data_IF_789512657943
#
_entry.id   IF_789512657943
#
_cell.length_a   1.000
_cell.length_b   1.000
_cell.length_c   1.000
_cell.angle_alpha   90.00
_cell.angle_beta   90.00
_cell.angle_gamma   90.00
#
_symmetry.space_group_name_H-M   'P 1'
#
loop_
_entity.id
_entity.type
_entity.pdbx_description
1 polymer ?
#
# COMPACT_ATOMS: atom_id res chain seq x y z
N UNK A 1 19.32 -6.21 -3.68
CA UNK A 1 20.40 -5.18 -2.74
C UNK A 1 20.86 -6.49 -1.05
N UNK A 2 22.29 -6.07 -0.94
CA UNK A 2 22.38 -6.89 0.16
C UNK A 2 21.88 -6.08 1.09
N UNK A 3 21.02 -7.19 1.95
CA UNK A 3 20.71 -6.35 3.22
C UNK A 3 20.94 -7.55 4.29
N UNK A 4 21.43 -7.13 5.76
CA UNK A 4 21.92 -7.77 6.40
C UNK A 4 21.42 -7.35 7.53
N UNK A 5 20.76 -8.07 8.27
CA UNK A 5 20.31 -7.96 9.80
C UNK A 5 20.90 -8.46 10.76
N UNK A 6 20.83 -7.27 12.09
CA UNK A 6 21.67 -7.42 13.15
C UNK A 6 20.91 -8.90 13.72
N UNK A 7 21.99 -9.52 14.38
CA UNK A 7 21.72 -10.65 15.42
C UNK A 7 21.58 -9.90 16.97
N UNK A 8 21.49 -8.83 17.08
CA UNK A 8 21.13 -8.17 18.48
C UNK A 8 19.52 -7.95 18.43
N UNK A 9 19.42 -8.35 19.69
CA UNK A 9 17.90 -8.26 20.55
C UNK A 9 16.74 -7.77 19.83
N UNK A 10 15.58 -7.71 19.38
CA UNK A 10 15.01 -6.78 19.07
C UNK A 10 14.23 -5.72 20.85
N UNK A 11 14.55 -4.33 20.39
CA UNK A 11 13.87 -3.76 21.71
C UNK A 11 12.56 -3.37 21.72
N UNK A 12 11.61 -3.48 22.79
CA UNK A 12 10.42 -2.95 23.03
C UNK A 12 10.32 -1.33 22.78
N UNK A 13 9.27 -0.95 21.63
CA UNK A 13 8.47 0.25 21.63
C UNK A 13 7.99 0.60 23.25
N UNK A 14 8.76 1.51 23.94
CA UNK A 14 7.70 1.41 24.94
C UNK A 14 6.33 2.34 24.67
N UNK A 15 6.13 2.90 23.71
CA UNK A 15 4.91 3.64 23.50
C UNK A 15 3.98 2.98 22.77
N UNK A 16 4.14 2.11 22.33
CA UNK A 16 3.40 1.27 21.53
C UNK A 16 3.74 -0.31 21.55
N UNK A 17 2.93 -1.32 21.66
CA UNK A 17 3.02 -2.56 21.56
C UNK A 17 3.74 -3.36 20.30
N UNK A 18 5.61 -2.90 20.29
CA UNK A 18 5.34 -3.48 18.94
C UNK A 18 7.39 -3.51 19.08
N UNK A 19 8.08 -4.33 18.35
CA UNK A 19 9.51 -4.59 18.40
C UNK A 19 10.30 -4.32 17.15
N UNK A 20 11.29 -2.98 17.80
CA UNK A 20 12.53 -2.91 16.97
C UNK A 20 13.63 -3.30 16.92
N UNK A 21 14.12 -3.67 15.58
CA UNK A 21 14.86 -4.48 15.31
C UNK A 21 16.04 -3.40 14.01
N UNK A 22 17.63 -3.77 14.21
CA UNK A 22 17.84 -2.91 13.39
C UNK A 22 19.01 -3.52 11.70
N UNK A 23 18.49 -3.24 10.50
CA UNK A 23 18.96 -3.43 9.59
C UNK A 23 20.07 -2.69 8.70
N UNK A 24 21.11 -3.72 8.15
CA UNK A 24 21.57 -2.84 7.03
C UNK A 24 21.63 -2.70 5.69
N UNK A 25 21.30 -1.98 4.84
CA UNK A 25 20.47 -2.32 3.82
C UNK A 25 21.45 -1.05 2.57
N UNK A 26 22.37 -2.03 1.80
CA UNK A 26 23.13 -1.68 0.84
C UNK A 26 24.33 -0.94 1.43
N UNK A 27 24.38 -0.86 2.94
CA UNK A 27 25.88 -0.16 3.78
C UNK A 27 25.05 1.27 4.71
N UNK A 28 23.87 0.81 4.45
CA UNK A 28 23.06 2.48 5.12
C UNK A 28 22.24 1.36 6.69
N UNK A 29 22.54 1.85 7.93
CA UNK A 29 21.70 1.57 9.10
C UNK A 29 20.04 1.66 8.90
N UNK A 30 19.63 0.97 8.56
CA UNK A 30 17.56 1.12 8.77
C UNK A 30 17.49 0.49 9.99
N UNK A 31 16.48 1.30 10.68
CA UNK A 31 14.98 0.61 11.97
C UNK A 31 14.32 -0.05 10.96
N UNK A 32 13.88 -1.08 11.44
CA UNK A 32 12.62 -2.13 11.13
C UNK A 32 11.76 -2.34 12.60
N UNK A 33 10.66 -1.84 12.43
CA UNK A 33 9.86 -1.99 13.71
C UNK A 33 8.63 -3.50 13.08
N UNK A 34 8.30 -4.20 14.23
CA UNK A 34 7.29 -5.09 13.87
C UNK A 34 6.08 -4.99 14.90
N UNK A 35 4.97 -4.96 14.69
CA UNK A 35 3.65 -4.73 16.13
C UNK A 35 3.56 -6.31 16.23
N UNK A 36 2.64 -5.77 17.58
CA UNK A 36 2.72 -7.52 18.57
C UNK A 36 1.58 -8.11 17.76
N UNK A 37 0.69 -7.15 17.01
CA UNK A 37 -0.66 -7.55 15.89
C UNK A 37 -0.26 -8.64 15.11
N UNK A 38 1.23 -8.02 14.12
CA UNK A 38 1.40 -8.98 13.43
C UNK A 38 2.43 -10.33 14.16
N UNK A 39 3.05 -10.42 14.81
CA UNK A 39 4.04 -11.25 15.81
C UNK A 39 2.05 -12.23 16.56
N UNK A 40 1.56 -11.92 16.65
CA UNK A 40 0.47 -12.29 17.21
C UNK A 40 -0.25 -13.46 15.94
N UNK A 41 -1.05 -12.83 15.03
CA UNK A 41 -1.71 -13.37 13.91
C UNK A 41 -0.67 -13.94 12.94
N UNK A 42 0.32 -13.65 13.06
CA UNK A 42 1.36 -14.22 11.65
C UNK A 42 2.59 -15.04 12.76
N UNK A 43 3.18 -15.31 13.35
CA UNK A 43 4.48 -15.77 14.34
C UNK A 43 4.18 -16.14 15.05
N UNK A 44 2.60 -16.28 15.41
CA UNK A 44 1.93 -17.10 16.68
C UNK A 44 2.48 -16.64 18.07
N UNK A 45 2.90 -15.51 18.82
CA UNK A 45 3.01 -15.26 19.71
C UNK A 45 1.81 -15.20 20.54
N UNK A 46 2.12 -15.69 21.88
CA UNK A 46 1.00 -15.74 23.00
C UNK A 46 0.61 -14.68 23.40
N UNK A 47 1.14 -13.75 23.96
CA UNK A 47 0.52 -12.06 24.10
C UNK A 47 1.06 -11.38 23.32
N UNK A 48 1.10 -9.79 24.09
CA UNK A 48 1.45 -8.58 23.94
C UNK A 48 2.70 -8.59 24.59
N UNK A 49 3.04 -9.01 25.21
CA UNK A 49 3.67 -9.07 26.41
C UNK A 49 5.19 -8.74 25.67
N UNK A 50 6.07 -8.27 26.55
CA UNK A 50 7.52 -8.19 25.73
C UNK A 50 8.46 -9.43 25.47
N UNK A 51 8.54 -10.30 26.46
CA UNK A 51 9.01 -11.58 26.83
C UNK A 51 8.24 -12.50 25.52
N UNK A 52 6.89 -12.79 25.49
CA UNK A 52 5.89 -13.55 24.19
C UNK A 52 6.47 -13.00 22.79
N UNK A 53 6.98 -11.60 22.35
CA UNK A 53 6.77 -11.24 21.22
C UNK A 53 8.15 -11.07 21.23
N UNK A 54 8.95 -11.13 22.25
CA UNK A 54 10.76 -11.51 21.58
C UNK A 54 10.90 -13.01 21.24
N UNK A 55 10.46 -14.32 22.32
CA UNK A 55 10.27 -15.35 21.40
C UNK A 55 9.76 -15.39 20.50
N UNK A 56 8.89 -15.18 19.69
CA UNK A 56 8.00 -14.81 18.55
C UNK A 56 8.82 -14.67 17.50
N UNK A 57 9.12 -13.15 17.43
CA UNK A 57 10.81 -12.91 17.32
C UNK A 57 11.60 -13.80 16.98
N UNK A 58 12.55 -14.66 18.02
CA UNK A 58 13.12 -15.02 17.99
C UNK A 58 13.01 -16.43 16.43
N UNK A 59 12.14 -17.48 17.61
CA UNK A 59 11.78 -18.55 16.71
C UNK A 59 11.13 -18.43 14.75
N UNK A 60 10.74 -17.13 14.66
CA UNK A 60 10.49 -16.95 13.33
C UNK A 60 11.52 -15.33 12.62
N UNK A 61 12.48 -15.51 13.38
CA UNK A 61 13.40 -14.39 12.63
C UNK A 61 13.98 -14.51 11.35
N UNK A 62 13.94 -15.65 10.40
CA UNK A 62 14.30 -15.71 9.44
C UNK A 62 12.94 -15.57 8.57
N UNK A 63 11.72 -15.72 8.54
CA UNK A 63 10.82 -15.16 8.16
C UNK A 63 10.51 -13.72 8.07
N UNK A 64 10.78 -13.05 9.30
CA UNK A 64 10.60 -11.52 9.97
C UNK A 64 11.59 -10.92 8.72
N UNK A 65 12.56 -11.28 8.73
CA UNK A 65 13.75 -10.66 8.20
C UNK A 65 13.85 -11.06 6.56
N UNK A 66 12.99 -11.59 6.36
CA UNK A 66 13.04 -12.04 4.42
C UNK A 66 11.62 -11.22 4.82
N UNK A 67 10.51 -11.10 5.30
CA UNK A 67 9.47 -9.55 5.03
C UNK A 67 10.18 -8.31 4.93
N UNK A 68 10.95 -8.49 5.85
CA UNK A 68 11.22 -7.00 6.23
C UNK A 68 12.46 -6.50 5.11
N UNK A 69 13.43 -7.56 4.52
CA UNK A 69 14.08 -7.53 3.32
C UNK A 69 13.21 -7.32 2.00
N UNK A 70 12.19 -7.61 2.15
CA UNK A 70 11.08 -7.76 0.64
C UNK A 70 11.08 -6.09 0.62
N UNK A 71 10.11 -5.51 1.63
CA UNK A 71 9.49 -4.52 1.63
C UNK A 71 10.86 -3.25 2.05
N UNK A 72 12.53 -3.30 2.62
CA UNK A 72 13.58 -2.56 2.17
C UNK A 72 13.68 -2.27 0.53
N UNK A 73 13.68 -3.43 0.04
CA UNK A 73 14.11 -3.12 -1.26
C UNK A 73 12.86 -2.60 -1.69
N UNK A 74 11.64 -2.41 -2.02
CA UNK A 74 10.56 -1.88 -1.94
C UNK A 74 10.51 -0.55 -2.19
N UNK A 75 10.80 -0.11 -0.70
CA UNK A 75 11.04 1.23 -0.62
C UNK A 75 11.86 2.15 -0.33
N UNK A 76 13.32 1.76 -0.81
CA UNK A 76 14.62 1.91 -1.01
C UNK A 76 14.78 2.97 0.00
N UNK A 77 15.30 1.87 1.57
CA UNK A 77 16.21 2.48 2.85
C UNK A 77 15.87 3.08 3.59
N UNK A 78 13.92 3.72 3.61
CA UNK A 78 13.40 3.91 4.42
C UNK A 78 12.95 3.11 5.73
N UNK A 79 12.85 3.51 6.78
CA UNK A 79 12.20 2.89 7.99
C UNK A 79 11.25 2.25 7.68
N UNK A 80 10.80 0.75 8.21
CA UNK A 80 9.64 0.52 7.78
C UNK A 80 8.83 -0.20 8.64
N UNK A 81 7.50 -0.21 8.92
CA UNK A 81 6.63 -0.71 9.92
C UNK A 81 6.47 -1.99 9.40
N UNK A 82 6.53 -3.21 9.63
CA UNK A 82 5.50 -3.95 9.70
C UNK A 82 4.30 -4.75 10.17
N UNK A 83 2.95 -4.38 9.56
CA UNK A 83 1.88 -4.57 10.49
C UNK A 83 1.22 -5.67 9.68
N UNK A 84 0.30 -6.16 10.50
CA UNK A 84 -0.57 -7.46 10.68
C UNK A 84 -1.03 -7.30 8.84
N UNK A 85 -1.47 -6.09 8.67
CA UNK A 85 -2.09 -6.05 6.95
C UNK A 85 -0.94 -6.44 6.03
N UNK A 86 0.05 -6.07 6.51
CA UNK A 86 1.37 -6.58 5.01
C UNK A 86 1.42 -8.37 5.12
N UNK A 87 1.56 -8.76 6.26
CA UNK A 87 1.77 -10.27 6.30
C UNK A 87 0.79 -11.04 5.60
N UNK A 88 -0.84 -10.34 6.03
CA UNK A 88 -1.67 -11.18 4.71
C UNK A 88 -1.29 -11.02 3.29
N UNK A 89 -0.54 -10.60 2.49
CA UNK A 89 -0.34 -10.51 1.15
C UNK A 89 0.73 -10.84 0.59
N UNK A 90 1.64 -11.52 1.94
CA UNK A 90 2.99 -11.48 1.86
C UNK A 90 3.19 -13.28 1.21
N UNK A 91 2.10 -13.85 1.45
CA UNK A 91 1.25 -15.67 1.56
C UNK A 91 1.41 -15.55 0.05
N UNK A 92 1.11 -14.42 -1.13
CA UNK A 92 0.03 -15.11 -2.12
C UNK A 92 0.88 -14.48 -3.17
N UNK A 93 2.16 -14.02 -3.36
CA UNK A 93 2.98 -12.95 -4.48
C UNK A 93 4.15 -13.94 -5.14
N UNK A 94 3.97 -13.97 -6.43
CA UNK A 94 5.26 -14.31 -7.20
C UNK A 94 6.40 -13.41 -7.08
N UNK A 95 7.19 -13.35 -7.52
CA UNK A 95 8.37 -12.38 -7.45
C UNK A 95 8.25 -10.59 -8.13
N UNK A 96 7.27 -10.44 -8.51
CA UNK A 96 7.33 -9.31 -9.82
C UNK A 96 5.45 -8.65 -9.26
N UNK A 97 5.61 -7.71 -8.75
CA UNK A 97 4.30 -6.36 -8.58
C UNK A 97 4.77 -5.36 -7.59
N UNK A 98 5.62 -4.51 -8.09
CA UNK A 98 4.59 -2.84 -7.88
C UNK A 98 4.19 -1.92 -6.86
N UNK A 99 5.04 -1.43 -6.47
CA UNK A 99 4.76 0.23 -5.73
C UNK A 99 3.50 0.27 -6.02
N UNK A 100 2.53 0.16 -5.04
CA UNK A 100 1.21 0.18 -4.91
C UNK A 100 1.20 1.70 -3.88
N UNK A 101 1.78 2.90 -4.77
CA UNK A 101 1.28 4.14 -3.67
C UNK A 101 0.01 4.84 -2.93
N UNK A 102 0.40 4.36 -1.40
CA UNK A 102 -0.22 4.54 -0.59
C UNK A 102 -1.57 6.01 -1.25
N UNK A 103 -2.97 5.82 -1.42
CA UNK A 103 -3.55 6.78 -1.35
C UNK A 103 -4.29 7.22 0.20
N UNK A 104 -3.70 8.42 0.22
CA UNK A 104 -4.40 8.91 1.46
C UNK A 104 -5.57 9.43 1.46
N UNK A 105 -5.95 9.22 2.78
CA UNK A 105 -7.57 9.39 2.94
C UNK A 105 -7.63 11.00 3.06
N UNK A 106 -7.70 11.89 2.56
CA UNK A 106 -8.28 13.62 2.47
C UNK A 106 -9.26 13.32 2.07
N UNK A 107 -10.80 13.51 2.50
CA UNK A 107 -11.91 14.28 2.28
C UNK A 107 -11.58 15.58 1.53
N UNK A 108 -11.81 15.39 0.18
CA UNK A 108 -12.38 17.73 0.01
C UNK A 108 -13.29 16.92 -1.09
N UNK A 109 -14.75 17.61 -0.41
CA UNK A 109 -15.86 18.30 -1.37
C UNK A 109 -15.01 19.01 -2.47
N UNK A 110 -15.41 19.01 -3.61
CA UNK A 110 -15.52 19.59 -5.31
C UNK A 110 -15.78 18.86 -6.14
N UNK A 111 -16.42 19.91 -6.88
CA UNK A 111 -17.75 19.60 -7.81
C UNK A 111 -17.47 18.46 -9.00
N UNK A 112 -18.86 17.97 -9.13
CA UNK A 112 -19.23 17.54 -10.55
C UNK A 112 -18.51 18.33 -12.10
N UNK A 113 -18.01 17.40 -12.89
CA UNK A 113 -17.13 17.68 -13.88
C UNK A 113 -17.66 18.09 -15.10
N UNK A 114 -18.10 19.39 -15.88
CA UNK A 114 -19.26 19.79 -16.86
C UNK A 114 -19.29 18.74 -18.19
N UNK A 115 -20.01 18.25 -18.47
CA UNK A 115 -20.73 17.31 -19.62
C UNK A 115 -19.55 17.72 -20.84
N UNK A 116 -19.23 16.56 -22.01
CA UNK A 116 -18.31 17.45 -22.76
C UNK A 116 -19.32 17.76 -23.78
N UNK A 117 -19.45 18.61 -24.55
CA UNK A 117 -19.97 18.56 -26.11
C UNK A 117 -19.62 18.12 -26.81
N UNK A 118 -20.43 17.72 -27.84
CA UNK A 118 -20.67 17.36 -29.01
C UNK A 118 -19.58 16.48 -29.67
N UNK A 119 -20.15 15.34 -30.76
CA UNK A 119 -19.60 15.49 -32.32
C UNK A 119 -20.47 16.14 -32.90
N UNK A 120 -20.42 16.81 -33.97
CA UNK A 120 -21.00 17.19 -35.24
C UNK A 120 -21.15 16.18 -35.95
N UNK A 121 -22.70 15.70 -36.53
CA UNK A 121 -23.29 15.04 -37.27
C UNK A 121 -23.90 15.61 -38.56
N UNK A 122 -23.06 15.66 -39.25
CA UNK A 122 -23.16 16.36 -40.74
C UNK A 122 -24.59 15.83 -41.40
N UNK A 123 -25.57 16.77 -41.89
CA UNK A 123 -26.76 16.78 -42.04
C UNK A 123 -27.25 15.60 -43.19
N UNK A 124 -27.98 14.79 -43.05
CA UNK A 124 -28.57 13.91 -43.79
C UNK A 124 -29.66 14.36 -44.57
N UNK A 125 -29.34 14.01 -46.04
CA UNK A 125 -30.48 15.13 -47.22
C UNK A 125 -31.89 14.31 -46.86
N UNK A 126 -32.07 14.14 -45.95
CA UNK A 126 -33.30 13.09 -45.83
C UNK A 126 -34.97 13.57 -45.07
N UNK A 127 -34.84 14.67 -45.12
CA UNK A 127 -35.93 15.86 -44.75
C UNK A 127 -36.46 16.46 -45.38
N UNK A 128 -36.60 16.45 -46.45
CA UNK A 128 -38.07 16.94 -47.34
C UNK A 128 -38.61 16.48 -46.95
N UNK A 129 -39.87 17.00 -47.28
CA UNK A 129 -41.37 17.36 -47.49
C UNK A 129 -42.38 17.74 -45.98
N UNK A 130 -42.06 18.56 -45.45
CA UNK A 130 -42.93 19.07 -44.51
C UNK A 130 -42.83 20.65 -43.94
N UNK A 131 -42.49 21.56 -44.48
CA UNK A 131 -43.59 23.02 -44.36
C UNK A 131 -44.09 23.41 -45.29
N UNK A 132 -44.89 23.27 -46.33
CA UNK A 132 -45.14 24.19 -47.17
C UNK A 132 -46.48 24.78 -46.72
N UNK A 133 -46.72 25.71 -46.17
CA UNK A 133 -47.72 26.59 -45.96
C UNK A 133 -47.44 27.83 -45.15
N UNK A 134 -47.95 29.11 -45.21
CA UNK A 134 -48.26 29.97 -45.02
C UNK A 134 -47.30 31.23 -45.61
N UNK A 135 -47.21 31.66 -46.68
CA UNK A 135 -48.13 32.94 -46.84
C UNK A 135 -46.93 33.98 -46.59
N UNK A 136 -46.12 34.76 -47.62
CA UNK A 136 -47.10 35.71 -48.67
C UNK A 136 -47.16 36.58 -48.42
N UNK A 137 -46.52 37.40 -48.64
CA UNK A 137 -46.63 38.76 -50.23
C UNK A 137 -47.14 40.11 -49.85
N UNK A 138 -46.63 40.85 -50.82
CA UNK A 138 -47.02 41.96 -51.15
C UNK A 138 -45.88 42.89 -50.62
#
# INVERSE_FOLDING_TARGET
>A
MDITFSTAAPVYHGDEPALVFGAVAGGERVQCTISAEALRDHLGAASSREDDLRRAFDNHRAAIERAAEQLLTSVARKPVMLRSGYFRFSENLPASVHTHRQMDSTGHDAPSPPEPALPEQTPSADQLRAERDTHGAG
#
